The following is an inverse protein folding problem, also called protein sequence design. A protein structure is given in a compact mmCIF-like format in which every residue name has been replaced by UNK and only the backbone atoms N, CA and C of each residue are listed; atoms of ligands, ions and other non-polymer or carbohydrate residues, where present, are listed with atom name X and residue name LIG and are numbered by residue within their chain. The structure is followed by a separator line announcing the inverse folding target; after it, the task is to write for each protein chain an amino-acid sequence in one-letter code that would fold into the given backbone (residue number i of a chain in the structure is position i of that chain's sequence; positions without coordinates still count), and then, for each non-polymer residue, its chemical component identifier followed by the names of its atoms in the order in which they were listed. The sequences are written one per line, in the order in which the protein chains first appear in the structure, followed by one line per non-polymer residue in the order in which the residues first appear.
data_IF_814233728282
#
_entry.id   IF_814233728282
#
_cell.length_a   1.000
_cell.length_b   1.000
_cell.length_c   1.000
_cell.angle_alpha   90.00
_cell.angle_beta   90.00
_cell.angle_gamma   90.00
#
_symmetry.space_group_name_H-M   'P 1'
#
loop_
_entity.id
_entity.type
_entity.pdbx_description
1 polymer ?
#
# COMPACT_ATOMS: atom_id res chain seq x y z
N UNK A 1 -49.03 66.40 30.90
CA UNK A 1 -48.27 65.73 29.36
C UNK A 1 -47.03 64.23 30.26
N UNK A 2 -47.49 63.41 30.01
CA UNK A 2 -46.90 62.48 30.42
C UNK A 2 -46.32 61.44 29.27
N UNK A 3 -44.96 61.72 29.43
CA UNK A 3 -43.78 60.68 28.08
C UNK A 3 -43.41 59.28 28.97
N UNK A 4 -44.49 58.01 28.61
CA UNK A 4 -43.82 56.91 28.90
C UNK A 4 -42.58 56.38 28.23
N UNK A 5 -41.70 55.93 28.57
CA UNK A 5 -40.27 55.85 27.92
C UNK A 5 -40.65 54.09 27.49
N UNK A 6 -40.71 53.30 26.88
CA UNK A 6 -40.36 52.26 26.61
C UNK A 6 -39.09 52.21 26.72
N UNK A 7 -38.91 51.26 27.55
CA UNK A 7 -37.50 50.05 27.38
C UNK A 7 -37.78 48.84 26.93
N UNK A 8 -37.00 48.65 25.73
CA UNK A 8 -36.59 47.41 25.15
C UNK A 8 -35.39 46.83 25.39
N UNK A 9 -35.49 45.12 25.57
CA UNK A 9 -35.13 44.36 26.07
C UNK A 9 -33.44 44.10 25.11
N UNK A 10 -32.55 44.66 25.80
CA UNK A 10 -31.01 44.43 24.78
C UNK A 10 -30.89 42.26 24.82
N UNK A 11 -31.38 42.34 23.78
CA UNK A 11 -30.50 40.00 23.86
C UNK A 11 -29.12 40.37 23.45
N UNK A 12 -28.99 40.10 24.39
CA UNK A 12 -27.05 39.67 23.77
C UNK A 12 -26.82 37.75 23.73
N UNK A 13 -26.86 37.38 22.51
CA UNK A 13 -26.54 36.33 21.97
C UNK A 13 -24.85 36.44 22.33
N UNK A 14 -24.60 35.17 23.25
CA UNK A 14 -23.77 34.92 23.21
C UNK A 14 -23.07 33.80 22.29
N UNK A 15 -21.83 34.17 21.30
CA UNK A 15 -21.67 33.20 20.50
C UNK A 15 -20.76 32.30 21.15
N UNK A 16 -21.01 31.52 21.64
CA UNK A 16 -20.12 30.06 22.07
C UNK A 16 -19.49 29.92 20.80
N UNK A 17 -18.17 30.30 20.39
CA UNK A 17 -17.48 29.44 19.84
C UNK A 17 -17.26 27.90 20.35
N UNK A 18 -17.44 26.98 19.75
CA UNK A 18 -16.69 25.83 20.13
C UNK A 18 -16.00 25.45 19.42
N UNK A 19 -14.55 25.96 19.72
CA UNK A 19 -13.15 25.66 19.03
C UNK A 19 -13.05 24.20 19.05
N UNK A 20 -13.14 23.46 17.94
CA UNK A 20 -13.34 22.13 17.94
C UNK A 20 -11.92 21.41 18.65
N UNK A 21 -12.05 20.75 19.58
CA UNK A 21 -10.85 20.02 20.42
C UNK A 21 -10.01 18.83 19.20
N UNK A 22 -8.98 19.69 18.95
CA UNK A 22 -8.55 18.73 17.76
C UNK A 22 -7.74 17.71 18.65
N UNK A 23 -8.46 16.46 18.78
CA UNK A 23 -7.75 15.43 19.17
C UNK A 23 -6.29 15.23 18.91
N UNK A 24 -5.54 15.32 19.19
CA UNK A 24 -4.38 15.36 18.48
C UNK A 24 -4.00 13.63 18.26
N UNK A 25 -4.33 13.29 16.74
CA UNK A 25 -4.09 11.84 16.28
C UNK A 25 -3.43 11.06 17.11
N UNK A 26 -3.38 10.10 17.74
CA UNK A 26 -2.52 9.43 18.42
C UNK A 26 -1.56 8.71 17.40
N UNK A 27 -0.23 8.81 17.34
CA UNK A 27 0.46 8.33 16.09
C UNK A 27 1.39 7.03 16.67
N UNK A 28 1.63 6.18 16.14
CA UNK A 28 2.01 4.80 16.53
C UNK A 28 3.74 4.85 16.83
N UNK A 29 4.44 3.99 17.38
CA UNK A 29 5.52 4.39 17.94
C UNK A 29 6.45 4.45 16.72
N UNK A 30 7.68 4.45 17.17
CA UNK A 30 8.84 4.81 15.83
C UNK A 30 9.06 3.14 14.96
N UNK A 31 8.94 1.97 15.89
CA UNK A 31 8.86 1.10 15.46
C UNK A 31 8.50 -0.03 16.52
N UNK A 32 7.69 -0.87 15.90
CA UNK A 32 6.62 -2.47 16.43
C UNK A 32 7.32 -3.40 15.52
N UNK A 33 7.87 -4.38 16.78
CA UNK A 33 7.49 -5.83 16.44
C UNK A 33 6.45 -6.60 15.76
N UNK A 34 6.25 -7.10 14.72
CA UNK A 34 5.40 -7.83 14.54
C UNK A 34 5.44 -9.28 14.86
N UNK A 35 4.16 -9.67 15.50
CA UNK A 35 3.80 -11.40 15.75
C UNK A 35 4.32 -12.26 14.37
N UNK A 36 5.14 -13.56 15.50
CA UNK A 36 5.35 -14.28 14.41
C UNK A 36 4.60 -14.88 13.22
N UNK A 37 3.51 -14.77 13.48
CA UNK A 37 2.16 -15.21 12.50
C UNK A 37 2.46 -14.10 11.29
N UNK A 38 3.19 -12.67 11.42
CA UNK A 38 3.45 -11.76 10.07
C UNK A 38 4.35 -11.91 9.65
N UNK A 39 5.55 -12.61 9.71
CA UNK A 39 6.94 -12.94 9.77
C UNK A 39 6.93 -12.51 7.79
N UNK A 40 6.00 -13.29 7.14
CA UNK A 40 6.42 -12.77 5.93
C UNK A 40 5.27 -11.53 5.39
N UNK A 41 5.24 -10.39 6.28
CA UNK A 41 4.27 -9.53 5.65
C UNK A 41 4.14 -8.97 4.70
N UNK A 42 3.59 -8.88 3.68
CA UNK A 42 3.38 -8.40 1.86
C UNK A 42 2.65 -7.26 1.87
N UNK A 43 1.25 -7.36 2.53
CA UNK A 43 0.62 -6.22 2.03
C UNK A 43 -0.35 -5.44 3.53
N UNK A 44 -0.51 -4.57 3.74
CA UNK A 44 -1.06 -3.65 4.84
C UNK A 44 -2.30 -2.14 4.22
N UNK A 45 -2.90 -2.06 4.73
CA UNK A 45 -3.92 -1.32 4.42
C UNK A 45 -4.37 -0.66 6.03
N UNK A 46 -4.47 0.99 5.96
CA UNK A 46 -5.09 1.35 7.29
C UNK A 46 -6.12 2.50 6.77
N UNK A 47 -7.45 1.91 7.52
CA UNK A 47 -8.19 1.99 6.55
C UNK A 47 -8.92 3.68 7.60
N UNK A 48 -10.00 4.26 7.33
CA UNK A 48 -10.89 5.56 7.56
C UNK A 48 -10.80 5.21 8.92
N UNK A 49 -11.03 4.66 9.51
CA UNK A 49 -12.05 4.12 10.88
C UNK A 49 -10.80 3.75 11.68
N UNK A 50 -9.36 3.97 11.82
CA UNK A 50 -8.35 3.34 12.03
C UNK A 50 -8.01 1.75 12.16
N UNK A 51 -8.69 0.92 11.98
CA UNK A 51 -8.25 0.21 11.73
C UNK A 51 -6.95 -0.53 10.78
N UNK A 52 -6.02 -1.31 10.93
CA UNK A 52 -4.61 -1.24 10.30
C UNK A 52 -5.00 -2.89 9.78
N UNK A 53 -5.25 -3.33 8.52
CA UNK A 53 -5.42 -4.92 8.00
C UNK A 53 -3.95 -5.21 7.61
N UNK A 54 -3.69 -6.14 7.48
CA UNK A 54 -2.37 -6.97 6.98
C UNK A 54 -2.88 -8.15 6.12
N UNK A 55 -1.84 -8.78 5.04
CA UNK A 55 -1.47 -9.53 5.12
C UNK A 55 -0.18 -10.62 4.61
N UNK A 56 0.11 -12.45 4.54
CA UNK A 56 0.91 -12.54 4.27
C UNK A 56 1.13 -12.50 2.42
N UNK A 57 2.62 -12.86 2.13
CA UNK A 57 2.99 -13.68 0.96
C UNK A 57 2.52 -15.04 0.97
N UNK A 58 2.95 -15.51 -0.72
CA UNK A 58 2.58 -17.00 -0.91
C UNK A 58 3.17 -17.86 0.69
N UNK A 59 2.33 -19.30 0.54
CA UNK A 59 2.12 -20.13 0.88
C UNK A 59 2.11 -20.21 2.54
N UNK A 60 1.52 -18.95 3.06
CA UNK A 60 1.04 -18.94 4.12
C UNK A 60 -0.94 -19.25 3.73
N UNK A 61 -1.56 -19.16 5.17
CA UNK A 61 -2.90 -19.43 5.09
C UNK A 61 -3.69 -17.82 4.24
N UNK A 62 -4.64 -18.13 3.93
CA UNK A 62 -4.94 -17.01 3.31
C UNK A 62 -6.28 -15.86 3.86
N UNK A 63 -5.39 -15.45 5.23
CA UNK A 63 -5.31 -14.81 6.21
C UNK A 63 -5.52 -13.51 5.93
N UNK A 64 -6.80 -12.68 6.43
CA UNK A 64 -6.03 -10.87 6.73
C UNK A 64 -6.45 -11.03 8.18
N UNK A 65 -5.31 -10.19 8.70
CA UNK A 65 -4.95 -9.66 10.03
C UNK A 65 -4.85 -8.45 10.58
N UNK A 66 -6.13 -8.22 11.40
CA UNK A 66 -6.40 -6.74 12.27
C UNK A 66 -5.37 -6.63 13.13
N UNK A 67 -4.31 -5.92 13.35
CA UNK A 67 -3.36 -5.28 14.08
C UNK A 67 -3.76 -4.05 14.49
N UNK A 68 -3.33 -4.02 15.96
CA UNK A 68 -3.70 -2.48 17.06
C UNK A 68 -1.95 -2.19 17.26
N UNK A 69 -1.19 -1.13 16.35
CA UNK A 69 -0.49 -0.88 16.43
C UNK A 69 0.04 0.11 18.04
N UNK A 70 -0.86 0.40 18.62
CA UNK A 70 -0.64 0.85 19.97
C UNK A 70 -0.45 0.30 20.84
N UNK A 71 -1.25 -1.06 20.74
CA UNK A 71 -1.16 -2.23 21.97
C UNK A 71 -0.24 -3.16 21.72
N UNK A 72 0.17 -3.15 19.91
CA UNK A 72 1.48 -3.95 19.57
C UNK A 72 0.90 -5.14 19.63
N UNK A 73 -0.37 -5.80 19.46
CA UNK A 73 -1.09 -7.05 19.25
C UNK A 73 -1.89 -7.32 18.09
N UNK A 74 -1.84 -8.60 17.65
CA UNK A 74 -3.07 -8.95 16.93
C UNK A 74 -4.66 -8.83 17.32
N UNK A 75 -4.97 -8.36 17.62
CA UNK A 75 -6.86 -7.98 17.91
C UNK A 75 -7.93 -9.27 16.77
N UNK A 76 -7.43 -9.89 15.70
CA UNK A 76 -8.46 -10.61 14.82
C UNK A 76 -7.87 -11.24 13.59
N UNK A 77 -8.42 -12.49 13.44
CA UNK A 77 -7.68 -12.82 11.96
C UNK A 77 -9.23 -13.43 11.37
N UNK A 78 -8.65 -12.52 10.50
CA UNK A 78 -10.43 -13.44 9.13
C UNK A 78 -9.84 -14.63 8.17
N UNK A 79 -10.30 -15.59 8.07
CA UNK A 79 -10.12 -16.21 7.06
C UNK A 79 -10.88 -16.21 5.74
N UNK A 80 -9.97 -15.82 4.86
CA UNK A 80 -10.64 -15.74 3.53
C UNK A 80 -10.90 -16.82 2.82
N UNK A 81 -12.09 -17.01 2.24
CA UNK A 81 -12.21 -18.39 1.67
C UNK A 81 -11.83 -18.12 0.08
N UNK A 82 -10.27 -18.54 0.33
CA UNK A 82 -9.41 -18.02 -1.11
C UNK A 82 -8.22 -18.88 -1.12
N UNK A 83 -7.97 -19.03 -1.90
CA UNK A 83 -6.37 -19.77 -2.11
C UNK A 83 -5.29 -18.78 -2.46
N UNK A 84 -4.22 -18.87 -0.97
CA UNK A 84 -3.35 -17.71 -1.28
C UNK A 84 -2.22 -18.34 -2.29
N UNK A 85 -2.28 -18.07 -3.43
CA UNK A 85 -1.40 -18.24 -4.36
C UNK A 85 -0.31 -17.68 -4.54
N UNK A 86 0.05 -16.71 -4.38
CA UNK A 86 0.84 -15.23 -4.18
C UNK A 86 0.41 -14.03 -3.50
N UNK A 87 -0.08 -13.94 -2.94
CA UNK A 87 -0.79 -12.68 -2.21
C UNK A 87 0.79 -11.66 -2.07
N UNK A 88 0.43 -10.41 -2.75
CA UNK A 88 1.19 -9.15 -2.68
C UNK A 88 1.01 -8.38 -1.85
N UNK A 89 -0.12 -7.23 -2.53
CA UNK A 89 -0.34 -6.30 -1.56
C UNK A 89 -1.68 -6.17 -1.16
N UNK A 90 -2.30 -4.94 -0.57
CA UNK A 90 -3.61 -5.00 0.28
C UNK A 90 -4.03 -3.23 0.37
N UNK A 91 -4.81 -3.17 -0.46
CA UNK A 91 -5.32 -1.43 -0.76
C UNK A 91 -7.07 -1.54 -0.40
N UNK A 92 -7.79 -1.13 0.06
CA UNK A 92 -9.32 -0.26 0.21
C UNK A 92 -9.77 0.58 -0.30
N UNK A 93 -11.21 0.65 -0.83
CA UNK A 93 -12.34 1.67 -0.96
C UNK A 93 -12.91 2.29 0.66
N UNK A 94 -13.76 3.17 0.39
CA UNK A 94 -14.50 3.91 0.90
C UNK A 94 -16.11 3.21 1.90
N UNK A 95 -16.17 2.14 0.86
CA UNK A 95 -16.99 1.34 0.92
C UNK A 95 -16.91 0.11 2.02
N UNK A 96 -15.98 0.01 2.75
CA UNK A 96 -15.34 -1.10 3.28
C UNK A 96 -14.84 -2.51 2.78
N UNK A 97 -14.53 -2.55 1.62
CA UNK A 97 -14.04 -3.71 0.45
C UNK A 97 -12.39 -3.30 0.77
N UNK A 98 -12.09 -4.84 1.05
CA UNK A 98 -10.62 -4.76 0.78
C UNK A 98 -10.06 -5.43 -0.35
N UNK A 99 -9.02 -4.86 -0.99
CA UNK A 99 -9.04 -5.49 -2.38
C UNK A 99 -7.31 -6.10 -2.03
N UNK A 100 -6.94 -7.86 -2.33
CA UNK A 100 -6.08 -8.38 -1.70
C UNK A 100 -5.82 -8.77 -3.13
N UNK A 101 -4.35 -8.42 -3.60
CA UNK A 101 -3.59 -9.27 -4.56
C UNK A 101 -3.02 -10.19 -4.78
N UNK A 102 -3.81 -11.23 -5.17
CA UNK A 102 -3.32 -12.50 -5.77
C UNK A 102 -2.63 -12.69 -6.99
N UNK A 103 -1.41 -11.56 -7.04
CA UNK A 103 -0.65 -11.37 -8.92
C UNK A 103 0.84 -11.28 -8.80
N UNK A 104 1.37 -11.90 -7.44
CA UNK A 104 2.65 -11.82 -7.42
C UNK A 104 3.18 -13.33 -8.82
N UNK A 105 4.28 -13.17 -9.08
CA UNK A 105 4.71 -13.70 -10.53
C UNK A 105 5.89 -13.71 -10.62
N UNK A 106 6.84 -14.47 -9.77
CA UNK A 106 8.63 -13.45 -10.15
C UNK A 106 8.75 -14.46 -11.04
N UNK A 107 8.32 -15.80 -11.70
CA UNK A 107 9.02 -16.63 -13.08
C UNK A 107 8.36 -16.34 -14.08
N UNK A 108 7.56 -15.12 -14.11
CA UNK A 108 6.66 -14.72 -15.36
C UNK A 108 5.51 -15.71 -16.04
N UNK A 109 5.18 -16.67 -15.45
CA UNK A 109 4.27 -17.85 -15.76
C UNK A 109 3.11 -17.67 -15.36
N UNK A 110 2.39 -17.16 -14.74
CA UNK A 110 1.28 -17.26 -14.10
C UNK A 110 0.39 -16.65 -15.15
N UNK A 111 -1.12 -17.43 -15.52
CA UNK A 111 -1.87 -16.71 -16.32
C UNK A 111 -3.10 -17.12 -15.12
N UNK A 112 -3.20 -16.82 -14.17
CA UNK A 112 -4.10 -17.07 -13.01
C UNK A 112 -4.34 -15.69 -12.47
N UNK A 113 -3.43 -14.66 -12.42
CA UNK A 113 -3.82 -13.65 -11.87
C UNK A 113 -4.80 -12.85 -11.83
N UNK A 114 -5.21 -12.57 -10.27
CA UNK A 114 -6.84 -11.95 -10.17
C UNK A 114 -6.25 -10.89 -8.70
N UNK A 115 -7.64 -10.48 -8.29
CA UNK A 115 -7.71 -9.44 -7.64
C UNK A 115 -9.16 -9.67 -6.73
N UNK A 116 -8.28 -10.05 -5.56
CA UNK A 116 -10.13 -10.50 -4.36
C UNK A 116 -10.38 -9.11 -3.80
N UNK A 117 -11.83 -9.13 -3.80
CA UNK A 117 -12.95 -8.06 -3.47
C UNK A 117 -13.43 -8.22 -2.20
N UNK A 118 -13.11 -8.48 -1.04
CA UNK A 118 -13.21 -8.90 0.45
C UNK A 118 -14.04 -7.94 0.95
N UNK A 119 -15.63 -7.86 1.19
CA UNK A 119 -16.09 -6.93 2.20
C UNK A 119 -16.48 -7.03 3.74
N UNK A 120 -15.56 -6.23 4.30
CA UNK A 120 -15.74 -6.53 6.09
C UNK A 120 -16.51 -6.42 6.44
N UNK A 121 -17.85 -5.70 6.26
CA UNK A 121 -18.77 -5.99 6.78
C UNK A 121 -20.25 -7.30 6.36
N UNK A 122 -19.88 -7.44 5.11
CA UNK A 122 -20.83 -8.78 4.79
C UNK A 122 -20.31 -10.16 4.57
N UNK A 123 -18.71 -10.07 4.78
CA UNK A 123 -17.89 -11.02 4.30
C UNK A 123 -17.63 -11.38 3.10
N UNK A 124 -18.98 -11.01 2.12
CA UNK A 124 -18.50 -11.48 0.45
C UNK A 124 -17.30 -11.38 -0.14
N UNK A 125 -17.08 -12.38 -0.74
CA UNK A 125 -15.70 -12.24 -1.48
C UNK A 125 -15.85 -12.66 -2.77
N UNK A 126 -15.42 -12.04 -4.12
CA UNK A 126 -15.33 -11.33 -5.08
C UNK A 126 -13.84 -11.81 -5.59
N UNK A 127 -13.84 -12.23 -7.06
CA UNK A 127 -12.92 -12.23 -7.65
C UNK A 127 -12.78 -10.92 -8.95
N UNK A 128 -11.85 -10.73 -9.26
CA UNK A 128 -11.20 -9.62 -10.64
C UNK A 128 -9.77 -10.32 -11.55
N UNK A 129 -10.57 -11.41 -12.03
CA UNK A 129 -9.17 -12.24 -12.68
C UNK A 129 -9.05 -11.12 -13.70
N UNK A 130 -7.42 -11.02 -14.07
CA UNK A 130 -7.06 -10.13 -15.10
C UNK A 130 -5.87 -10.98 -16.15
N UNK A 131 -5.69 -10.26 -16.74
CA UNK A 131 -4.42 -10.43 -17.67
C UNK A 131 -3.73 -8.89 -18.11
N UNK A 132 -2.33 -9.07 -18.20
CA UNK A 132 -1.20 -7.93 -19.00
C UNK A 132 -1.90 -7.95 -20.00
N UNK A 133 -1.78 -6.48 -21.02
CA UNK A 133 -2.25 -6.40 -22.56
C UNK A 133 -1.22 -7.06 -23.24
N UNK A 134 0.21 -6.69 -22.76
CA UNK A 134 2.08 -7.11 -23.62
C UNK A 134 2.06 -7.96 -22.85
N UNK A 135 1.82 -8.95 -22.19
CA UNK A 135 2.43 -10.19 -21.52
C UNK A 135 1.89 -11.08 -22.45
N UNK A 136 2.80 -12.01 -24.01
CA UNK A 136 2.58 -12.12 -24.75
C UNK A 136 3.27 -13.78 -24.78
N UNK A 137 3.65 -14.14 -23.53
CA UNK A 137 4.74 -15.47 -23.62
C UNK A 137 4.65 -15.35 -22.23
N UNK A 138 5.15 -16.86 -21.53
CA UNK A 138 4.11 -17.12 -20.24
C UNK A 138 5.20 -18.42 -19.85
N UNK A 139 6.94 -17.86 -19.81
CA UNK A 139 7.30 -16.74 -19.57
C UNK A 139 7.73 -15.84 -20.92
N UNK A 140 8.16 -14.70 -20.96
CA UNK A 140 8.63 -14.09 -22.09
C UNK A 140 10.23 -14.84 -22.54
N UNK A 141 10.42 -15.30 -23.38
CA UNK A 141 11.68 -16.05 -24.13
C UNK A 141 12.87 -15.33 -23.25
N UNK A 142 13.10 -14.12 -23.31
CA UNK A 142 14.45 -13.42 -22.70
C UNK A 142 13.85 -12.86 -21.27
N UNK A 143 14.88 -12.79 -20.16
CA UNK A 143 14.82 -12.51 -18.85
C UNK A 143 14.53 -10.94 -18.92
N UNK A 144 15.39 -10.55 -19.78
CA UNK A 144 15.41 -8.96 -19.88
C UNK A 144 13.88 -8.08 -20.16
N UNK A 145 13.28 -9.32 -21.01
CA UNK A 145 11.62 -8.63 -21.04
C UNK A 145 10.45 -9.34 -19.90
N UNK A 146 11.26 -9.71 -18.51
CA UNK A 146 10.45 -10.18 -17.20
C UNK A 146 9.87 -9.11 -16.73
N UNK A 147 8.97 -8.77 -16.73
CA UNK A 147 8.28 -7.58 -16.21
C UNK A 147 7.15 -7.62 -16.15
N UNK A 148 6.41 -8.80 -15.26
CA UNK A 148 5.35 -9.19 -15.15
C UNK A 148 4.70 -9.76 -14.20
N UNK A 149 5.83 -9.30 -12.73
CA UNK A 149 5.61 -9.46 -11.60
C UNK A 149 4.62 -8.41 -11.04
N UNK A 150 3.94 -8.67 -10.44
CA UNK A 150 3.43 -7.17 -9.12
C UNK A 150 3.41 -7.03 -7.95
N UNK A 151 3.68 -6.27 -7.25
CA UNK A 151 4.04 -6.58 -5.83
C UNK A 151 3.39 -5.14 -5.19
N UNK A 152 2.69 -4.55 -6.15
CA UNK A 152 2.38 -3.21 -5.21
C UNK A 152 0.82 -2.62 -6.16
N UNK A 153 -0.02 -2.17 -5.36
CA UNK A 153 -1.17 -1.85 -5.80
C UNK A 153 -1.86 -0.83 -4.63
N UNK A 154 -2.54 0.28 -5.65
CA UNK A 154 -3.32 1.25 -4.91
C UNK A 154 -5.13 1.55 -5.49
N UNK A 155 -5.68 1.35 -4.38
CA UNK A 155 -7.10 1.73 -5.10
C UNK A 155 -7.42 3.49 -5.17
N UNK A 156 -7.41 3.99 -6.17
CA UNK A 156 -7.62 5.47 -6.55
C UNK A 156 -8.60 5.66 -7.32
N UNK A 157 -9.65 6.73 -7.16
CA UNK A 157 -10.99 6.78 -8.26
C UNK A 157 -11.42 6.09 -9.15
N UNK A 158 -12.31 4.89 -8.20
CA UNK A 158 -12.57 4.05 -8.67
C UNK A 158 -12.16 2.78 -9.37
N UNK A 159 -10.58 2.70 -9.57
CA UNK A 159 -9.84 1.91 -10.01
C UNK A 159 -8.76 1.47 -9.31
N UNK A 160 -8.35 0.21 -9.49
CA UNK A 160 -7.55 -0.55 -9.14
C UNK A 160 -5.73 -0.33 -9.91
N UNK A 161 -4.63 0.70 -9.25
CA UNK A 161 -3.61 1.11 -9.67
C UNK A 161 -2.37 -0.25 -9.44
N UNK A 162 -1.98 -0.72 -10.41
CA UNK A 162 -0.98 -1.89 -10.44
C UNK A 162 0.41 -1.53 -10.84
N UNK A 163 1.25 -1.80 -9.95
CA UNK A 163 2.38 -1.47 -10.10
C UNK A 163 3.84 -2.46 -10.31
N UNK A 164 4.02 -2.65 -11.29
CA UNK A 164 4.95 -4.14 -11.57
C UNK A 164 6.67 -3.93 -10.53
N UNK A 165 6.96 -5.01 -9.90
CA UNK A 165 8.25 -5.27 -9.65
C UNK A 165 8.96 -5.73 -10.86
N UNK A 166 9.69 -4.73 -11.27
CA UNK A 166 10.96 -5.18 -12.52
C UNK A 166 11.97 -6.19 -11.96
N UNK A 167 12.60 -7.28 -12.84
CA UNK A 167 13.36 -8.13 -12.22
C UNK A 167 14.96 -7.46 -11.82
N UNK A 168 15.83 -7.72 -11.35
CA UNK A 168 17.18 -7.23 -11.39
C UNK A 168 17.90 -7.74 -12.41
N UNK A 169 17.68 -8.23 -13.32
CA UNK A 169 18.14 -8.92 -14.30
C UNK A 169 17.23 -8.07 -15.75
N UNK A 170 15.97 -7.44 -15.58
CA UNK A 170 15.24 -6.94 -16.79
C UNK A 170 15.43 -5.89 -16.81
N UNK A 171 14.70 -4.71 -17.53
CA UNK A 171 14.73 -3.42 -18.20
C UNK A 171 14.85 -2.07 -16.89
N UNK A 172 14.40 -2.72 -15.97
CA UNK A 172 14.34 -1.77 -14.58
C UNK A 172 12.93 -0.25 -15.18
N UNK A 173 12.21 -0.95 -15.82
CA UNK A 173 10.72 0.08 -15.35
C UNK A 173 9.55 -0.66 -14.59
N UNK A 174 9.33 0.01 -13.65
CA UNK A 174 8.16 -0.38 -13.08
C UNK A 174 6.72 0.10 -14.25
N UNK A 175 6.45 -0.81 -14.44
CA UNK A 175 5.08 0.01 -15.21
C UNK A 175 3.85 -0.06 -14.57
N UNK A 176 2.91 0.91 -14.65
CA UNK A 176 1.73 1.27 -14.28
C UNK A 176 0.73 0.73 -14.89
N UNK A 177 -0.13 -0.44 -14.23
CA UNK A 177 -1.64 -0.74 -15.32
C UNK A 177 -3.00 0.49 -14.18
N UNK A 178 -3.83 -0.19 -14.79
CA UNK A 178 -5.18 -0.14 -14.43
C UNK A 178 -6.24 -0.40 -14.78
N UNK A 179 -6.59 -0.89 -13.74
CA UNK A 179 -7.83 -1.76 -13.85
C UNK A 179 -9.29 -1.67 -13.20
N UNK A 180 -10.15 -2.28 -13.58
CA UNK A 180 -11.72 -1.66 -12.69
C UNK A 180 -12.29 -2.39 -11.42
N UNK A 181 -12.85 -2.01 -10.88
CA UNK A 181 -13.56 -2.73 -9.11
C UNK A 181 -14.35 -3.45 -9.34
N UNK A 182 -14.92 -3.76 -10.74
CA UNK A 182 -16.28 -4.51 -10.65
C UNK A 182 -15.61 -6.20 -11.14
N UNK A 183 -16.11 -6.45 -9.89
CA UNK A 183 -15.88 -8.31 -10.12
C UNK A 183 -16.34 -8.88 -11.41
N UNK A 184 -16.11 -9.92 -11.54
CA UNK A 184 -16.43 -10.88 -12.52
C UNK A 184 -15.71 -11.54 -13.75
N UNK A 185 -16.08 -11.33 -15.26
CA UNK A 185 -15.10 -11.83 -16.28
C UNK A 185 -13.46 -10.90 -15.87
N UNK A 186 -12.84 -11.81 -16.72
CA UNK A 186 -11.36 -11.84 -16.71
C UNK A 186 -11.61 -10.50 -17.53
N UNK A 187 -10.34 -9.44 -16.66
CA UNK A 187 -10.12 -7.61 -17.63
C UNK A 187 -8.96 -7.96 -18.46
N UNK A 188 -8.87 -7.36 -19.26
CA UNK A 188 -7.53 -6.42 -19.98
C UNK A 188 -7.34 -5.54 -19.02
N UNK A 189 -6.01 -5.58 -18.35
CA UNK A 189 -5.03 -4.13 -17.53
C UNK A 189 -5.02 -3.16 -18.66
N UNK A 190 -4.96 -1.77 -18.31
CA UNK A 190 -4.63 -0.74 -19.15
C UNK A 190 -3.11 -0.87 -18.76
N UNK A 191 -1.96 -0.74 -19.67
CA UNK A 191 -0.76 0.18 -19.49
C UNK A 191 -0.83 1.51 -19.46
N UNK A 192 -0.96 2.45 -18.69
CA UNK A 192 -0.93 3.84 -18.43
C UNK A 192 -0.01 4.18 -18.64
N UNK A 193 1.60 4.18 -17.96
CA UNK A 193 2.87 4.93 -18.34
C UNK A 193 3.36 3.62 -17.68
N UNK A 194 5.02 4.26 -17.49
CA UNK A 194 5.83 3.48 -16.98
C UNK A 194 7.09 4.38 -16.70
N UNK A 195 7.78 3.92 -15.55
CA UNK A 195 9.20 4.77 -14.86
C UNK A 195 9.96 4.06 -14.83
N UNK A 196 11.34 4.16 -15.51
CA UNK A 196 12.79 3.82 -15.14
C UNK A 196 13.35 3.96 -13.75
N UNK A 197 13.35 2.99 -13.03
CA UNK A 197 13.79 3.02 -11.47
C UNK A 197 15.11 2.68 -11.37
N UNK A 198 16.17 3.23 -11.48
CA UNK A 198 17.60 2.50 -11.75
C UNK A 198 18.11 1.58 -10.80
N UNK A 199 18.16 0.54 -10.94
CA UNK A 199 18.70 -1.17 -10.58
C UNK A 199 17.40 -1.60 -9.00
N UNK A 200 15.96 -0.23 -9.02
CA UNK A 200 15.49 -0.44 -7.96
C UNK A 200 14.19 -1.33 -8.36
N UNK A 201 13.53 -2.10 -7.25
CA UNK A 201 12.48 -3.11 -7.66
C UNK A 201 10.94 -2.19 -6.68
N UNK A 202 10.54 -2.31 -7.22
CA UNK A 202 8.93 -1.68 -6.19
C UNK A 202 8.32 -3.08 -5.87
N UNK A 203 7.62 -2.67 -4.50
CA UNK A 203 7.31 -3.70 -3.38
C UNK A 203 6.33 -3.44 -2.45
N UNK A 204 5.71 -2.27 -2.89
CA UNK A 204 4.91 -2.18 -2.06
C UNK A 204 4.08 -0.60 -2.12
N UNK A 205 3.13 0.00 -2.33
CA UNK A 205 2.37 0.92 -3.08
C UNK A 205 1.37 1.60 -1.76
N UNK A 206 1.14 2.70 -1.85
CA UNK A 206 -0.03 3.68 -1.04
C UNK A 206 -0.53 4.72 -1.54
N UNK A 207 -1.52 5.40 -1.49
CA UNK A 207 -1.99 6.80 -1.57
C UNK A 207 -1.80 7.66 0.23
N UNK A 208 -1.61 8.72 0.15
CA UNK A 208 -1.88 9.30 1.28
C UNK A 208 -3.39 9.74 1.15
N UNK A 209 -4.49 10.01 2.46
CA UNK A 209 -5.52 9.93 2.71
C UNK A 209 -6.53 11.08 1.89
N UNK A 210 -5.26 12.08 1.55
CA UNK A 210 -6.03 13.23 0.45
C UNK A 210 -5.51 13.02 -0.49
N UNK A 211 -5.08 11.61 -1.67
CA UNK A 211 -4.91 11.14 -2.41
C UNK A 211 -4.09 12.02 -3.48
N UNK A 212 -3.31 12.96 -3.01
CA UNK A 212 -2.34 14.10 -3.40
C UNK A 212 -1.05 13.33 -3.80
N UNK A 213 -0.46 12.29 -3.06
CA UNK A 213 0.66 11.80 -3.14
C UNK A 213 0.96 10.05 -2.65
N UNK A 214 1.14 9.67 -3.68
CA UNK A 214 1.20 8.56 -3.85
C UNK A 214 2.96 7.86 -3.67
N UNK A 215 3.24 6.97 -2.73
CA UNK A 215 3.96 6.61 -2.08
C UNK A 215 4.15 5.20 -2.34
N UNK A 216 5.57 4.82 -3.35
CA UNK A 216 6.19 3.70 -3.41
C UNK A 216 7.08 2.95 -2.80
N UNK A 217 7.40 1.59 -2.23
CA UNK A 217 8.54 1.48 -1.37
C UNK A 217 8.91 0.42 -2.44
N UNK A 218 10.48 0.01 -2.18
CA UNK A 218 10.99 -0.88 -2.96
C UNK A 218 12.84 -0.55 -2.50
N UNK A 219 13.54 -1.84 -3.15
CA UNK A 219 15.26 -1.33 -2.69
C UNK A 219 15.98 -2.07 -3.88
N UNK A 220 16.93 -1.58 -3.91
CA UNK A 220 17.92 -1.83 -4.35
C UNK A 220 18.69 -3.24 -3.34
N UNK A 221 19.24 -4.15 -4.53
CA UNK A 221 20.47 -5.09 -4.25
C UNK A 221 21.38 -5.10 -5.06
N UNK A 222 22.42 -5.08 -3.93
CA UNK A 222 23.79 -4.83 -4.27
C UNK A 222 24.56 -5.93 -3.86
N UNK A 223 25.58 -6.43 -4.17
CA UNK A 223 27.19 -6.28 -3.53
C UNK A 223 27.96 -5.69 -3.05
N UNK A 224 28.62 -5.25 -1.82
CA UNK A 224 29.69 -4.57 -1.33
C UNK A 224 31.28 -5.49 -1.28
N UNK A 225 31.75 -4.61 -1.44
CA UNK A 225 33.64 -5.81 -2.01
C UNK A 225 33.67 -6.82 -3.21
N UNK A 226 32.22 -6.57 -3.47
CA UNK A 226 31.97 -7.62 -4.88
C UNK A 226 31.82 -9.03 -4.12
N UNK A 227 31.37 -9.52 -2.80
CA UNK A 227 30.71 -10.52 -2.84
C UNK A 227 29.69 -10.34 -1.15
N UNK A 228 29.77 -9.39 -0.73
CA UNK A 228 28.68 -8.91 0.67
C UNK A 228 27.22 -8.53 0.00
N UNK A 229 26.30 -9.45 0.09
CA UNK A 229 25.32 -8.85 -0.49
C UNK A 229 24.50 -7.74 0.32
N UNK A 230 23.63 -6.75 -0.13
CA UNK A 230 23.21 -5.87 1.00
C UNK A 230 21.93 -5.11 -0.01
N UNK A 231 20.74 -4.76 0.71
CA UNK A 231 19.39 -3.92 0.50
C UNK A 231 19.56 -2.53 0.87
N UNK A 232 19.06 -1.86 -0.27
CA UNK A 232 18.98 -0.14 0.23
C UNK A 232 17.31 -0.36 0.32
N UNK A 233 17.27 0.01 1.08
CA UNK A 233 15.07 0.37 0.91
C UNK A 233 15.51 2.07 0.69
N UNK A 234 13.69 2.35 0.17
CA UNK A 234 13.41 3.52 0.09
C UNK A 234 12.20 3.69 -0.36
N UNK A 235 11.46 4.73 0.19
CA UNK A 235 10.18 5.29 -0.33
C UNK A 235 10.24 6.45 -1.45
N UNK A 236 9.48 6.01 -2.72
CA UNK A 236 9.43 7.33 -3.61
C UNK A 236 8.05 7.81 -3.54
N UNK A 237 8.44 9.08 -3.20
CA UNK A 237 7.26 10.05 -3.87
C UNK A 237 6.67 10.52 -4.42
N UNK A 238 5.61 10.35 -5.13
CA UNK A 238 5.09 11.85 -6.31
C UNK A 238 4.05 12.02 -6.10
N UNK A 239 4.34 13.46 -6.39
CA UNK A 239 3.02 14.53 -5.81
C UNK A 239 2.60 15.29 -7.17
N UNK A 240 2.20 16.15 -7.02
CA UNK A 240 1.59 17.39 -7.98
C UNK A 240 1.28 16.28 -9.67
N UNK A 241 0.93 15.03 -9.45
CA UNK A 241 0.19 14.82 -10.84
C UNK A 241 -1.29 14.80 -10.78
N UNK A 242 -1.88 14.77 -12.01
CA UNK A 242 -3.29 15.21 -12.78
C UNK A 242 -3.39 13.71 -12.60
N UNK A 243 -4.99 13.36 -12.38
CA UNK A 243 -5.86 12.42 -12.50
C UNK A 243 -4.67 11.20 -11.75
N UNK A 244 -4.73 9.71 -12.75
CA UNK A 244 -3.80 8.88 -12.45
C UNK A 244 -2.45 9.04 -12.71
N UNK A 245 -1.95 9.72 -13.30
CA UNK A 245 -0.72 9.82 -13.96
C UNK A 245 0.13 10.20 -12.90
N UNK A 246 0.35 9.28 -11.85
CA UNK A 246 1.40 9.34 -10.97
C UNK A 246 3.07 9.78 -11.25
N UNK A 247 3.48 8.73 -12.41
CA UNK A 247 4.38 9.00 -12.59
C UNK A 247 5.09 10.17 -13.38
N UNK A 248 3.94 11.13 -13.70
CA UNK A 248 4.39 12.37 -14.51
C UNK A 248 4.02 13.33 -13.51
N UNK A 249 4.19 13.24 -12.05
CA UNK A 249 4.33 13.91 -10.53
C UNK A 249 5.97 14.44 -10.48
N UNK A 250 5.80 15.24 -9.69
CA UNK A 250 6.86 15.48 -8.62
C UNK A 250 7.36 14.48 -7.88
N UNK A 251 8.89 13.58 -8.14
CA UNK A 251 9.65 12.23 -7.71
C UNK A 251 10.49 13.49 -6.57
N UNK A 252 9.97 12.56 -5.29
CA UNK A 252 10.99 12.66 -4.26
C UNK A 252 11.53 11.41 -3.77
N UNK A 253 12.60 11.25 -3.18
CA UNK A 253 13.09 9.96 -2.73
C UNK A 253 13.55 9.90 -1.11
N UNK A 254 12.52 9.20 -0.21
CA UNK A 254 13.87 8.83 0.98
C UNK A 254 14.39 7.49 1.16
N UNK A 255 15.44 7.64 1.69
CA UNK A 255 16.02 5.98 2.39
C UNK A 255 15.55 5.67 3.12
N UNK A 256 14.91 4.44 3.53
CA UNK A 256 14.55 3.89 4.70
C UNK A 256 15.53 3.67 6.03
N UNK A 257 15.48 3.69 7.19
CA UNK A 257 16.80 3.15 8.11
C UNK A 257 17.44 2.08 7.38
N UNK A 258 19.15 2.10 7.90
CA UNK A 258 19.18 0.90 7.51
C UNK A 258 19.13 -0.35 8.71
N UNK A 259 18.93 -1.44 7.60
CA UNK A 259 18.02 -2.47 8.62
C UNK A 259 18.91 -3.37 8.68
N UNK A 260 19.91 -3.81 8.60
CA UNK A 260 20.65 -4.88 8.32
C UNK A 260 20.97 -5.37 7.10
N UNK A 261 21.37 -6.55 6.66
CA UNK A 261 21.98 -7.26 5.47
C UNK A 261 21.09 -6.83 4.64
N UNK A 262 19.63 -7.61 4.56
CA UNK A 262 19.10 -8.33 3.86
C UNK A 262 17.53 -7.63 4.31
N UNK A 263 16.96 -6.30 4.33
CA UNK A 263 15.87 -6.20 4.78
C UNK A 263 15.06 -5.98 3.85
N UNK A 264 13.93 -6.81 3.31
CA UNK A 264 13.26 -6.38 2.36
C UNK A 264 11.63 -5.79 3.09
N UNK A 265 11.60 -4.30 2.42
CA UNK A 265 10.45 -3.85 3.24
C UNK A 265 9.40 -3.79 1.95
N UNK A 266 8.35 -4.88 2.19
CA UNK A 266 7.72 -5.19 1.36
C UNK A 266 5.94 -4.61 1.18
N UNK A 267 5.85 -4.00 2.38
CA UNK A 267 4.74 -3.33 2.70
C UNK A 267 4.83 -1.64 3.02
N UNK A 268 3.89 -1.04 2.78
CA UNK A 268 3.63 0.72 2.78
C UNK A 268 2.17 0.97 2.81
N UNK A 269 1.62 1.89 4.01
CA UNK A 269 0.57 2.77 3.58
C UNK A 269 0.68 3.70 4.61
N UNK A 270 -0.28 4.34 4.11
CA UNK A 270 -0.36 5.94 4.69
C UNK A 270 -1.46 5.85 6.39
N UNK A 271 -0.19 6.35 7.12
CA UNK A 271 -1.12 6.36 8.61
C UNK A 271 -2.14 8.07 8.50
N UNK A 272 -1.49 8.92 7.81
CA UNK A 272 -2.11 10.34 7.54
C UNK A 272 -1.20 11.24 6.31
N UNK A 273 -1.90 12.37 6.17
CA UNK A 273 -0.97 12.76 4.81
C UNK A 273 0.88 12.85 5.24
N UNK A 274 1.44 13.23 6.75
CA UNK A 274 2.43 13.22 6.69
C UNK A 274 3.14 12.16 7.23
N UNK A 275 2.43 11.30 7.99
CA UNK A 275 2.95 9.78 8.52
C UNK A 275 2.65 8.49 7.33
N UNK A 276 3.67 8.14 7.63
CA UNK A 276 3.65 6.95 6.76
C UNK A 276 4.20 5.06 7.49
N UNK A 277 3.43 4.20 7.63
CA UNK A 277 4.16 3.06 8.21
C UNK A 277 4.48 1.87 6.97
N UNK A 278 5.55 1.71 7.60
CA UNK A 278 6.32 0.53 6.13
C UNK A 278 6.69 -0.77 7.23
N UNK A 279 6.75 -1.86 6.29
CA UNK A 279 6.73 -3.03 7.15
C UNK A 279 8.21 -3.88 6.34
N UNK A 280 8.82 -4.44 7.05
CA UNK A 280 9.68 -4.93 6.79
C UNK A 280 9.49 -6.42 6.96
N UNK A 281 9.65 -8.07 6.14
CA UNK A 281 9.63 -9.39 6.67
C UNK A 281 10.78 -9.79 7.43
N UNK A 282 10.46 -11.03 8.34
CA UNK A 282 11.45 -11.49 8.82
C UNK A 282 12.00 -12.50 8.63
N UNK A 283 13.71 -12.58 7.94
CA UNK A 283 14.57 -13.00 7.83
C UNK A 283 15.36 -13.22 8.76
N UNK A 284 15.77 -14.40 9.55
CA UNK A 284 16.80 -14.44 10.55
C UNK A 284 18.67 -13.83 9.97
N UNK A 285 19.22 -13.42 10.99
CA UNK A 285 18.41 -13.00 12.50
C UNK A 285 17.52 -11.74 12.29
N UNK A 286 17.10 -11.13 11.33
CA UNK A 286 16.04 -10.04 11.20
C UNK A 286 14.80 -10.14 11.49
N UNK A 287 13.94 -9.51 12.51
CA UNK A 287 12.75 -9.30 12.96
C UNK A 287 12.15 -8.57 12.20
N UNK A 288 10.67 -9.37 11.81
CA UNK A 288 9.35 -8.46 11.09
C UNK A 288 9.25 -7.61 12.12
N UNK A 289 8.90 -6.32 10.94
CA UNK A 289 8.54 -4.63 12.15
C UNK A 289 8.12 -3.81 11.19
N UNK A 290 7.17 -3.09 11.69
CA UNK A 290 6.31 -1.61 11.13
C UNK A 290 7.41 -0.60 11.71
N UNK A 291 7.76 0.10 10.89
CA UNK A 291 8.43 1.39 11.12
C UNK A 291 7.62 2.60 10.76
N UNK A 292 7.60 3.83 11.57
CA UNK A 292 7.06 4.88 11.26
C UNK A 292 7.75 6.09 10.64
N UNK A 293 7.59 6.60 9.88
CA UNK A 293 8.30 6.87 8.49
C UNK A 293 7.65 8.76 8.81
N UNK A 294 8.27 9.69 8.56
CA UNK A 294 7.25 11.28 8.39
C UNK A 294 7.71 11.78 7.11
N UNK A 295 6.66 12.37 6.17
CA UNK A 295 7.04 12.91 5.14
C UNK A 295 7.89 14.40 5.32
N UNK A 296 9.22 14.02 4.34
CA UNK A 296 9.25 15.35 4.80
C UNK A 296 8.99 15.90 3.48
N UNK A 297 8.39 17.03 3.17
CA UNK A 297 8.18 18.18 2.63
C UNK A 297 9.02 19.15 2.26
#
# INVERSE_FOLDING_TARGET
MHITLKLQPLWVFLWSTILPLNAQEKTPARSIILPDVLKEVSGMTHLPNGELWMLNDSKNPADLYLFDPYLKKLKEVRHVKARNYDWEDLTHDDSGNLYIGDFGNNNNKRQNLRIFRYNLGTEELDSIPFRYPDQMAFPPAKEREWNFNCEAMVYYQDSLHLFSKNAFKGNFYCKHYVLPTEPGAEKVAILRDSIKLKNRVVTGAALSQDGKTLALTGYIMGRRFGFWPYTRASVMYFTNFKGSWFFRGKQKWRRLPKCGISRQFESITAWNDQIWLVANEGRKPQVQRIWRIKNKH
#
